data_IF_938228090288
#
_entry.id   IF_938228090288
#
_cell.length_a   1.000
_cell.length_b   1.000
_cell.length_c   1.000
_cell.angle_alpha   90.00
_cell.angle_beta   90.00
_cell.angle_gamma   90.00
#
_symmetry.space_group_name_H-M   'P 1'
#
loop_
_entity.id
_entity.type
_entity.pdbx_description
1 polymer ?
#
# COMPACT_ATOMS: atom_id res chain seq x y z
N UNK A 1 27.35 7.68 -28.00
CA UNK A 1 25.91 7.60 -28.05
C UNK A 1 25.23 7.45 -26.90
N UNK A 2 24.01 7.72 -26.34
CA UNK A 2 23.69 8.12 -25.21
C UNK A 2 22.74 7.90 -25.26
N UNK A 3 22.11 6.35 -23.97
CA UNK A 3 21.53 6.08 -23.19
C UNK A 3 20.32 6.51 -23.76
N UNK A 4 19.23 5.61 -24.26
CA UNK A 4 17.50 5.71 -24.32
C UNK A 4 16.91 5.64 -23.01
N UNK A 5 16.52 6.55 -22.10
CA UNK A 5 15.60 6.27 -21.19
C UNK A 5 14.20 6.13 -21.16
N UNK A 6 13.89 4.58 -20.63
CA UNK A 6 12.84 3.93 -21.22
C UNK A 6 11.90 4.61 -20.32
N UNK A 7 10.77 5.31 -20.71
CA UNK A 7 10.19 6.59 -20.42
C UNK A 7 8.55 5.03 -19.89
N UNK A 8 8.66 4.32 -20.19
CA UNK A 8 7.44 3.13 -19.52
C UNK A 8 7.37 2.47 -18.05
N UNK A 9 9.17 2.71 -17.54
CA UNK A 9 9.46 2.09 -15.91
C UNK A 9 8.72 3.17 -14.92
N UNK A 10 8.39 4.81 -15.54
CA UNK A 10 8.67 5.55 -14.44
C UNK A 10 6.50 5.93 -13.84
N UNK A 11 5.89 5.44 -14.42
CA UNK A 11 4.50 5.16 -14.29
C UNK A 11 4.16 3.82 -13.50
N UNK A 12 4.71 2.95 -13.47
CA UNK A 12 4.16 1.85 -12.76
C UNK A 12 4.97 2.14 -11.02
N UNK A 13 6.38 2.79 -10.99
CA UNK A 13 7.02 2.83 -10.30
C UNK A 13 6.27 4.26 -9.60
N UNK A 14 5.98 4.69 -9.86
CA UNK A 14 4.68 6.25 -9.08
C UNK A 14 3.57 5.83 -8.35
N UNK A 15 3.08 4.49 -8.57
CA UNK A 15 2.07 4.32 -8.15
C UNK A 15 2.62 3.21 -6.83
N UNK A 16 3.19 2.14 -7.12
CA UNK A 16 4.11 1.43 -6.19
C UNK A 16 5.10 2.07 -4.78
N UNK A 17 4.97 3.33 -5.43
CA UNK A 17 5.89 4.30 -4.34
C UNK A 17 4.90 5.18 -3.45
N UNK A 18 3.73 5.41 -4.03
CA UNK A 18 2.82 6.09 -3.30
C UNK A 18 1.96 5.27 -2.38
N UNK A 19 1.74 4.00 -2.71
CA UNK A 19 1.19 2.71 -1.48
C UNK A 19 2.10 2.52 -0.62
N UNK A 20 3.46 2.42 -0.94
CA UNK A 20 4.08 2.14 0.00
C UNK A 20 4.54 3.74 0.86
N UNK A 21 4.21 4.43 0.41
CA UNK A 21 4.79 5.75 0.79
C UNK A 21 3.41 5.62 2.40
N UNK A 22 1.86 5.75 1.93
CA UNK A 22 0.43 5.79 2.55
C UNK A 22 0.86 4.48 3.30
N UNK A 23 1.43 3.30 2.76
CA UNK A 23 1.52 2.43 4.15
C UNK A 23 2.93 2.74 5.24
N UNK A 24 3.69 3.20 4.74
CA UNK A 24 4.79 3.62 5.83
C UNK A 24 4.07 4.82 6.59
N UNK A 25 3.33 5.55 6.45
CA UNK A 25 3.00 6.86 7.24
C UNK A 25 1.96 6.74 7.81
N UNK A 26 0.59 5.25 7.52
CA UNK A 26 0.35 4.79 8.38
C UNK A 26 0.67 4.09 9.02
N UNK A 27 1.55 3.44 9.37
CA UNK A 27 2.56 2.20 10.28
C UNK A 27 3.43 3.01 11.37
N UNK A 28 4.35 4.44 11.14
CA UNK A 28 5.18 5.02 11.27
C UNK A 28 4.71 5.21 13.33
N UNK A 29 3.54 5.45 13.47
CA UNK A 29 3.20 5.58 14.98
C UNK A 29 3.28 4.18 15.44
N UNK A 30 2.96 3.26 14.85
CA UNK A 30 3.05 2.01 15.57
C UNK A 30 4.57 1.17 15.63
N UNK A 31 5.18 1.54 14.78
CA UNK A 31 6.88 1.41 14.49
C UNK A 31 7.56 2.26 15.64
N UNK A 32 7.14 3.52 15.76
CA UNK A 32 7.45 4.36 16.81
C UNK A 32 7.18 3.92 18.05
N UNK A 33 6.31 3.57 18.46
CA UNK A 33 5.95 2.55 19.89
C UNK A 33 7.13 1.05 20.22
N UNK A 34 6.81 0.47 19.10
CA UNK A 34 7.80 -0.65 19.18
C UNK A 34 8.96 -0.28 19.95
N UNK A 35 9.66 0.38 18.63
CA UNK A 35 10.99 0.97 18.93
C UNK A 35 11.04 1.33 20.16
N UNK A 36 10.38 2.45 20.97
CA UNK A 36 10.67 3.34 21.55
C UNK A 36 11.05 2.18 23.08
N UNK A 37 9.63 1.20 22.95
CA UNK A 37 9.95 0.23 24.31
C UNK A 37 10.86 -1.07 23.75
N UNK A 38 11.38 -1.14 23.09
CA UNK A 38 12.39 -1.97 22.81
C UNK A 38 14.01 -0.97 23.11
N UNK A 39 14.15 0.35 23.33
CA UNK A 39 14.71 0.97 23.07
C UNK A 39 14.94 1.07 24.94
N UNK A 40 13.45 1.29 25.98
CA UNK A 40 14.04 1.46 27.03
C UNK A 40 14.38 -0.18 27.43
N UNK A 41 14.08 -1.77 26.99
CA UNK A 41 14.40 -2.65 27.47
C UNK A 41 15.91 -2.83 27.51
N UNK A 42 16.22 -2.09 26.15
CA UNK A 42 17.91 -2.80 25.72
C UNK A 42 18.36 -1.41 26.62
N UNK A 43 18.46 -0.50 27.32
CA UNK A 43 19.08 0.54 27.56
C UNK A 43 18.61 1.73 28.98
N UNK A 44 17.27 1.14 29.29
CA UNK A 44 16.39 1.65 30.45
C UNK A 44 17.03 1.49 31.61
N UNK A 45 16.72 1.99 32.52
CA UNK A 45 17.34 1.89 33.84
C UNK A 45 16.12 1.46 34.80
N UNK A 46 16.18 0.65 35.72
CA UNK A 46 15.22 -0.27 36.71
C UNK A 46 15.17 1.54 38.20
N UNK A 47 13.87 1.92 38.35
CA UNK A 47 14.20 2.73 39.12
C UNK A 47 12.66 1.81 39.84
N UNK A 48 12.39 1.75 41.15
CA UNK A 48 11.41 2.02 42.08
C UNK A 48 10.99 3.37 42.51
N UNK A 49 9.86 3.52 41.37
CA UNK A 49 8.75 4.88 41.57
C UNK A 49 7.70 4.63 42.72
N UNK A 50 7.80 5.73 43.40
CA UNK A 50 6.41 5.87 44.00
C UNK A 50 4.88 6.23 43.83
N UNK A 51 4.53 4.79 44.67
CA UNK A 51 2.98 5.07 44.25
C UNK A 51 2.31 6.18 44.92
N UNK A 52 1.12 6.90 43.70
CA UNK A 52 0.87 8.00 44.86
C UNK A 52 -0.67 7.52 44.84
N UNK A 53 -1.25 6.40 44.23
CA UNK A 53 -2.87 6.15 43.72
C UNK A 53 -2.78 4.82 43.45
N UNK A 54 -3.69 3.69 43.55
CA UNK A 54 -3.96 2.81 43.03
C UNK A 54 -5.68 2.88 43.27
N UNK A 55 -6.38 2.84 41.89
CA UNK A 55 -7.50 2.76 41.29
C UNK A 55 -7.88 1.34 40.73
N UNK A 56 -9.11 0.76 41.12
CA UNK A 56 -9.34 -0.34 40.10
C UNK A 56 -10.17 -0.09 38.93
N UNK A 57 -10.11 -0.98 37.99
CA UNK A 57 -10.40 -0.87 36.83
C UNK A 57 -11.31 -2.00 36.04
N UNK A 58 -12.05 -1.86 35.11
CA UNK A 58 -12.62 -3.39 34.37
C UNK A 58 -11.34 -4.11 34.19
N UNK A 59 -10.45 -3.93 33.51
CA UNK A 59 -9.15 -4.58 32.64
C UNK A 59 -8.15 -4.73 33.73
N UNK A 60 -7.84 -3.91 34.76
CA UNK A 60 -6.98 -4.70 36.18
C UNK A 60 -7.18 -3.35 36.94
N UNK A 61 -5.82 -2.35 37.57
CA UNK A 61 -5.46 -1.63 38.69
C UNK A 61 -5.11 -0.42 37.86
N UNK A 62 -5.61 0.57 38.20
CA UNK A 62 -4.32 2.29 37.53
C UNK A 62 -3.67 2.45 38.39
N UNK A 63 -2.50 2.25 38.67
CA UNK A 63 -1.60 3.17 39.22
C UNK A 63 -0.84 4.19 38.57
N UNK A 64 -1.29 5.48 39.78
CA UNK A 64 -0.88 6.71 39.55
C UNK A 64 0.72 6.84 40.68
N UNK A 65 1.91 6.99 39.81
CA UNK A 65 2.90 7.15 40.72
C UNK A 65 4.25 8.47 39.89
N UNK A 66 5.10 8.25 40.75
CA UNK A 66 6.19 8.95 40.41
C UNK A 66 7.56 9.13 40.68
N UNK A 67 8.50 9.58 39.89
CA UNK A 67 9.65 8.66 40.24
C UNK A 67 10.43 9.76 41.71
N UNK A 68 10.99 8.62 42.36
CA UNK A 68 12.20 9.39 43.46
C UNK A 68 13.04 10.51 42.77
N UNK A 69 13.43 11.61 44.13
CA UNK A 69 14.04 12.58 43.52
C UNK A 69 15.68 12.43 43.01
N UNK A 70 16.02 10.88 43.45
CA UNK A 70 17.48 10.52 43.63
C UNK A 70 17.90 10.19 41.79
N UNK A 71 16.82 10.03 41.18
CA UNK A 71 16.77 9.17 40.27
C UNK A 71 16.99 10.14 38.89
N UNK A 72 17.23 11.43 39.37
CA UNK A 72 17.55 12.64 37.99
C UNK A 72 16.62 12.41 37.30
N UNK A 73 15.26 12.47 37.94
CA UNK A 73 14.32 12.72 37.07
C UNK A 73 13.34 13.53 37.63
N UNK A 74 12.55 14.31 36.97
CA UNK A 74 11.59 15.33 37.78
C UNK A 74 10.42 14.57 38.69
N UNK A 75 10.55 15.00 39.73
CA UNK A 75 10.23 14.45 40.58
C UNK A 75 8.27 14.74 40.81
N UNK A 76 7.76 16.29 40.63
CA UNK A 76 6.79 16.42 40.79
C UNK A 76 5.91 16.09 39.29
N UNK A 77 6.19 14.88 38.34
CA UNK A 77 5.30 14.85 37.44
C UNK A 77 4.75 13.45 37.58
N UNK A 78 3.65 13.39 37.85
CA UNK A 78 2.73 12.47 38.01
C UNK A 78 2.43 11.20 36.53
N UNK A 79 2.79 9.83 36.88
CA UNK A 79 2.34 9.04 35.48
C UNK A 79 0.97 8.17 36.39
N UNK A 80 0.53 7.51 35.49
CA UNK A 80 -0.49 6.61 35.16
C UNK A 80 -0.16 5.40 34.56
N UNK A 81 -0.04 4.14 34.67
CA UNK A 81 -0.07 3.09 33.97
C UNK A 81 -1.71 2.00 34.76
N UNK A 82 -1.93 1.70 34.10
CA UNK A 82 -3.14 0.22 34.33
C UNK A 82 -2.01 -0.93 34.23
N UNK A 83 -1.70 -1.82 35.24
CA UNK A 83 -1.24 -2.75 35.62
C UNK A 83 -2.18 -4.22 35.89
N UNK A 84 -1.80 -5.37 35.62
CA UNK A 84 -2.47 -6.43 36.32
C UNK A 84 -3.15 -6.46 37.75
N UNK A 85 -3.87 -7.60 38.41
CA UNK A 85 -4.43 -7.43 39.68
C UNK A 85 -3.17 -7.19 40.72
N UNK A 86 -2.58 -8.44 40.26
CA UNK A 86 -1.05 -8.94 41.08
C UNK A 86 -0.19 -7.72 41.46
N UNK A 87 0.31 -7.29 40.25
CA UNK A 87 0.81 -5.67 40.33
C UNK A 87 0.32 -4.44 41.02
N UNK A 88 -1.04 -4.29 41.04
CA UNK A 88 -1.38 -3.37 41.80
C UNK A 88 -1.71 -3.85 42.88
N UNK A 89 -2.20 -5.04 43.39
CA UNK A 89 -2.08 -5.51 45.08
C UNK A 89 -0.62 -5.11 45.72
N UNK A 90 0.33 -5.66 45.08
CA UNK A 90 1.84 -5.64 45.65
C UNK A 90 2.16 -3.99 45.42
N UNK A 91 1.79 -3.29 44.52
CA UNK A 91 2.29 -2.15 44.53
C UNK A 91 1.31 -1.12 45.52
N UNK A 92 0.31 -1.37 45.69
CA UNK A 92 -0.86 -1.10 47.34
C UNK A 92 -0.28 -1.18 48.45
N UNK A 93 0.33 -2.14 48.48
CA UNK A 93 0.90 -2.76 49.86
C UNK A 93 2.36 -2.37 50.36
N UNK A 94 3.24 -2.28 49.25
CA UNK A 94 4.52 -2.02 49.26
C UNK A 94 5.02 -0.29 49.25
N UNK A 95 4.02 0.53 48.19
CA UNK A 95 3.90 1.66 47.74
C UNK A 95 4.83 1.95 47.11
N UNK A 96 5.69 1.08 46.24
CA UNK A 96 6.32 1.16 45.25
C UNK A 96 6.21 0.57 43.97
N UNK A 97 6.56 0.63 42.83
CA UNK A 97 6.26 0.26 41.64
C UNK A 97 7.78 0.07 40.54
N UNK A 98 7.94 -1.07 40.25
CA UNK A 98 9.07 -1.37 39.47
C UNK A 98 9.03 -0.70 38.19
N UNK A 99 9.65 0.38 37.69
CA UNK A 99 9.71 1.26 36.98
C UNK A 99 10.39 0.90 36.00
N UNK A 100 10.84 0.40 34.53
CA UNK A 100 11.90 0.70 33.38
C UNK A 100 12.27 2.14 32.73
N UNK A 101 12.47 3.02 33.14
CA UNK A 101 12.48 4.02 32.58
C UNK A 101 13.90 4.43 31.76
N UNK A 102 13.93 5.44 30.83
CA UNK A 102 14.95 6.53 30.30
C UNK A 102 14.68 7.43 30.93
N UNK A 103 16.21 7.96 31.80
CA UNK A 103 16.04 8.96 32.12
C UNK A 103 16.37 10.57 31.30
N UNK A 104 16.81 10.43 30.32
CA UNK A 104 16.69 11.28 28.61
C UNK A 104 15.33 11.50 28.62
N UNK A 105 14.36 10.26 28.40
CA UNK A 105 13.10 10.48 27.73
C UNK A 105 11.73 10.43 28.96
N UNK A 106 11.31 10.77 29.99
CA UNK A 106 10.76 9.73 31.46
C UNK A 106 9.61 9.68 31.06
N UNK A 107 8.26 10.18 29.89
CA UNK A 107 7.57 9.91 29.40
C UNK A 107 7.71 8.12 28.67
N UNK A 108 8.89 7.80 28.46
CA UNK A 108 9.16 6.58 27.98
C UNK A 108 9.54 5.34 28.84
N UNK A 109 8.69 4.56 29.32
CA UNK A 109 8.66 3.80 30.45
C UNK A 109 7.56 2.31 30.56
N UNK A 110 8.69 1.24 31.00
CA UNK A 110 8.05 0.23 31.03
C UNK A 110 7.44 -0.40 32.30
N UNK A 111 6.83 -0.92 32.49
CA UNK A 111 6.27 -1.11 33.75
C UNK A 111 6.18 -2.97 33.71
N UNK A 112 6.60 -3.71 35.14
CA UNK A 112 5.98 -5.01 35.16
C UNK A 112 4.66 -4.99 35.32
N UNK A 113 4.02 -6.34 34.15
CA UNK A 113 2.75 -6.13 35.27
C UNK A 113 1.64 -4.95 33.92
N UNK A 114 2.11 -4.34 33.20
CA UNK A 114 1.24 -3.49 32.60
C UNK A 114 0.13 -4.64 31.82
N UNK A 115 -0.47 -4.01 31.72
CA UNK A 115 -2.23 -4.49 30.99
C UNK A 115 -2.28 -3.68 29.40
N UNK A 116 -1.05 -4.22 28.63
CA UNK A 116 -0.96 -3.65 27.30
C UNK A 116 -2.11 -4.23 26.54
N UNK A 117 -2.73 -3.10 26.37
CA UNK A 117 -4.44 -3.15 25.29
C UNK A 117 -3.73 -3.81 23.68
N UNK A 118 -3.87 -4.86 23.58
CA UNK A 118 -3.23 -5.40 22.38
C UNK A 118 -4.55 -4.81 21.44
N UNK A 119 -5.36 -4.77 21.64
CA UNK A 119 -6.21 -4.38 20.94
C UNK A 119 -6.04 -2.63 20.28
N UNK A 120 -5.28 -2.05 21.11
CA UNK A 120 -4.83 -0.51 20.43
C UNK A 120 -3.95 -0.98 19.16
N UNK A 121 -3.67 -2.39 18.99
CA UNK A 121 -2.89 -2.49 16.75
C UNK A 121 -3.87 -3.70 16.42
N UNK A 122 -4.86 -4.13 16.47
CA UNK A 122 -5.85 -4.45 16.27
C UNK A 122 -6.20 -3.34 14.64
N UNK A 123 -6.83 -2.40 15.25
CA UNK A 123 -7.16 -1.54 14.49
C UNK A 123 -6.32 -0.87 13.49
N UNK A 124 -4.93 -0.44 13.22
CA UNK A 124 -4.29 0.03 12.47
C UNK A 124 -4.25 -1.39 11.27
N UNK A 125 -4.22 -2.50 12.16
CA UNK A 125 -3.54 -4.23 11.60
C UNK A 125 -4.99 -4.06 10.54
N UNK A 126 -6.37 -4.20 10.58
CA UNK A 126 -6.71 -4.13 9.97
C UNK A 126 -7.05 -2.81 9.02
N UNK A 127 -6.82 -1.43 8.89
CA UNK A 127 -6.96 -0.42 8.18
C UNK A 127 -5.89 -0.84 6.96
N UNK A 128 -5.09 -1.32 7.68
CA UNK A 128 -3.30 -1.80 6.52
C UNK A 128 -3.53 -2.82 5.42
N UNK A 129 -4.53 -3.82 6.13
CA UNK A 129 -5.34 -5.17 4.99
C UNK A 129 -6.05 -4.82 4.25
N UNK A 130 -7.08 -3.66 4.32
CA UNK A 130 -8.07 -3.14 3.94
C UNK A 130 -6.91 -2.26 2.60
N UNK A 131 -6.38 -1.31 2.85
CA UNK A 131 -5.63 -0.77 1.96
C UNK A 131 -4.45 -1.67 1.45
N UNK A 132 -4.04 -2.60 1.52
CA UNK A 132 -3.32 -3.75 0.97
C UNK A 132 -4.28 -4.71 -0.16
N UNK A 133 -5.33 -4.70 0.13
CA UNK A 133 -6.80 -5.61 -0.30
C UNK A 133 -6.98 -5.15 -1.64
N UNK A 134 -7.19 -3.01 -1.38
CA UNK A 134 -7.63 -2.49 -2.51
C UNK A 134 -6.57 -2.01 -3.34
N UNK A 135 -5.33 -2.26 -3.33
CA UNK A 135 -4.12 -1.98 -3.69
C UNK A 135 -3.91 -3.37 -4.67
N UNK A 136 -4.22 -4.11 -4.51
CA UNK A 136 -3.89 -5.72 -4.72
C UNK A 136 -5.51 -5.86 -5.88
N UNK A 137 -6.48 -5.58 -5.79
CA UNK A 137 -7.86 -5.48 -6.35
C UNK A 137 -7.21 -4.31 -7.47
N UNK A 138 -7.04 -3.07 -7.74
CA UNK A 138 -6.67 -2.04 -8.22
C UNK A 138 -5.52 -2.25 -9.22
N UNK A 139 -4.35 -3.07 -8.75
CA UNK A 139 -3.40 -4.21 -9.19
C UNK A 139 -3.79 -5.17 -10.22
N UNK A 140 -5.23 -6.13 -10.37
CA UNK A 140 -5.78 -7.24 -10.44
C UNK A 140 -6.65 -6.57 -11.79
N UNK A 141 -7.31 -5.39 -11.37
CA UNK A 141 -7.98 -5.27 -12.28
C UNK A 141 -7.22 -3.98 -13.56
N UNK A 142 -6.41 -3.51 -13.48
CA UNK A 142 -5.50 -2.87 -13.80
C UNK A 142 -5.39 -3.19 -15.33
N UNK A 143 -5.01 -4.01 -15.34
CA UNK A 143 -4.62 -5.08 -16.50
C UNK A 143 -5.85 -5.57 -17.42
N UNK A 144 -7.36 -4.85 -17.22
CA UNK A 144 -8.20 -5.13 -17.98
C UNK A 144 -8.72 -3.43 -18.64
N UNK A 145 -8.08 -2.58 -18.09
CA UNK A 145 -8.43 -1.40 -18.19
C UNK A 145 -7.79 -0.88 -19.42
N UNK A 146 -7.26 -1.28 -20.21
CA UNK A 146 -6.29 -0.71 -21.12
C UNK A 146 -7.68 -0.55 -22.03
N UNK A 147 -7.15 1.22 -22.64
CA UNK A 147 -8.69 1.71 -23.32
C UNK A 147 -8.24 1.03 -24.58
N UNK A 148 -9.44 0.69 -25.20
CA UNK A 148 -9.63 -0.30 -26.52
C UNK A 148 -10.03 0.86 -27.59
N UNK A 149 -9.52 1.13 -27.93
CA UNK A 149 -9.87 1.81 -29.59
C UNK A 149 -10.53 1.43 -30.63
N UNK A 150 -11.96 1.64 -30.82
CA UNK A 150 -12.57 0.82 -31.80
C UNK A 150 -12.19 1.38 -33.87
N UNK A 151 -12.10 0.20 -34.43
CA UNK A 151 -11.60 0.68 -35.99
C UNK A 151 -12.78 0.42 -36.67
N UNK A 152 -13.54 0.48 -37.35
CA UNK A 152 -14.01 0.28 -38.27
C UNK A 152 -13.47 -0.30 -39.67
N UNK A 153 -12.95 -1.38 -40.17
CA UNK A 153 -12.58 -1.69 -41.18
C UNK A 153 -13.13 -1.29 -42.57
N UNK A 154 -11.98 -0.42 -43.47
CA UNK A 154 -12.52 0.23 -44.45
C UNK A 154 -12.31 -1.14 -45.81
N UNK A 155 -11.18 -2.19 -45.60
CA UNK A 155 -10.60 -3.43 -46.00
C UNK A 155 -10.64 -4.09 -45.68
N UNK A 156 -9.86 -4.59 -46.43
CA UNK A 156 -9.10 -6.68 -45.61
C UNK A 156 -7.79 -5.95 -44.87
N UNK A 157 -7.56 -6.87 -43.74
CA UNK A 157 -6.24 -6.91 -42.74
C UNK A 157 -5.41 -7.30 -44.03
N UNK A 158 -4.28 -6.14 -44.01
CA UNK A 158 -2.79 -6.64 -44.92
C UNK A 158 -1.86 -7.37 -43.77
N UNK A 159 -0.84 -8.06 -44.17
CA UNK A 159 0.07 -8.04 -43.56
C UNK A 159 1.08 -7.08 -43.36
N UNK A 160 1.68 -6.93 -42.14
CA UNK A 160 1.69 -5.39 -41.57
C UNK A 160 3.56 -5.53 -41.42
N UNK A 161 4.33 -4.59 -41.32
CA UNK A 161 5.47 -4.50 -40.95
C UNK A 161 5.47 -4.71 -39.21
N UNK A 162 6.99 -4.67 -38.44
CA UNK A 162 6.86 -4.94 -37.29
C UNK A 162 6.85 -4.15 -36.49
N UNK A 163 6.69 -2.96 -37.09
CA UNK A 163 6.85 -1.39 -36.49
C UNK A 163 5.44 -0.87 -35.92
N UNK A 164 5.58 -1.09 -35.13
CA UNK A 164 3.68 -0.87 -34.33
C UNK A 164 3.19 1.22 -35.42
N UNK A 165 1.76 1.29 -35.97
CA UNK A 165 1.74 2.46 -36.49
C UNK A 165 0.64 2.81 -36.02
N UNK A 166 -0.52 4.07 -35.75
CA UNK A 166 -1.46 4.54 -35.45
C UNK A 166 -1.21 6.07 -36.00
N UNK A 167 -1.94 6.71 -37.07
CA UNK A 167 -1.55 7.13 -38.00
C UNK A 167 -2.78 7.80 -38.62
N UNK A 168 -3.25 9.41 -38.74
CA UNK A 168 -4.69 9.74 -38.73
C UNK A 168 -4.28 10.34 -40.14
N UNK A 169 -5.03 9.39 -41.43
CA UNK A 169 -4.64 10.20 -42.68
C UNK A 169 -5.66 11.50 -43.10
N UNK A 170 -7.22 11.34 -42.40
CA UNK A 170 -7.90 12.13 -42.62
C UNK A 170 -9.35 12.05 -41.66
N UNK A 171 -9.26 13.22 -41.09
CA UNK A 171 -10.72 13.58 -40.28
C UNK A 171 -10.86 12.12 -39.26
N UNK A 172 -11.32 10.89 -39.60
CA UNK A 172 -11.70 10.00 -38.64
C UNK A 172 -10.54 8.59 -39.30
N UNK A 173 -10.25 8.91 -40.30
CA UNK A 173 -9.35 7.75 -41.03
C UNK A 173 -8.28 7.42 -40.37
N UNK A 174 -7.64 5.99 -40.09
CA UNK A 174 -6.60 5.94 -39.28
C UNK A 174 -6.18 4.98 -40.24
N UNK A 175 -4.56 4.94 -40.04
CA UNK A 175 -4.11 3.37 -40.51
C UNK A 175 -3.47 3.47 -39.40
N UNK A 176 -3.82 1.75 -38.76
CA UNK A 176 -3.24 1.08 -37.73
C UNK A 176 -2.39 -0.06 -38.33
N UNK A 177 -1.67 0.01 -37.60
CA UNK A 177 -0.56 -1.60 -37.64
C UNK A 177 0.03 -2.02 -36.12
N UNK A 178 0.01 -3.09 -36.34
CA UNK A 178 0.02 -4.17 -35.02
C UNK A 178 0.35 -5.18 -35.11
N UNK A 179 0.57 -6.20 -33.91
CA UNK A 179 0.28 -7.42 -33.74
C UNK A 179 -0.89 -7.85 -33.28
N UNK A 180 -1.45 -8.68 -33.92
CA UNK A 180 -3.24 -9.67 -33.81
C UNK A 180 -2.66 -10.12 -32.71
N UNK A 181 -3.45 -10.10 -31.66
CA UNK A 181 -3.84 -10.78 -30.33
C UNK A 181 -4.72 -11.64 -30.54
N UNK A 182 -5.43 -11.34 -30.74
CA UNK A 182 -6.39 -12.66 -31.31
C UNK A 182 -7.51 -12.07 -32.09
N UNK A 183 -8.61 -13.26 -32.69
CA UNK A 183 -9.74 -12.81 -33.72
C UNK A 183 -10.76 -13.82 -33.28
N UNK A 184 -11.85 -13.16 -33.31
CA UNK A 184 -12.96 -13.98 -32.52
C UNK A 184 -14.06 -13.67 -34.11
N UNK A 185 -14.33 -15.02 -34.55
CA UNK A 185 -15.29 -15.22 -35.43
C UNK A 185 -17.47 -15.17 -35.15
N UNK A 186 -17.37 -13.35 -34.67
CA UNK A 186 -18.66 -13.28 -34.75
C UNK A 186 -18.96 -13.04 -36.01
N UNK A 187 -20.31 -12.67 -36.77
CA UNK A 187 -21.27 -12.50 -37.40
C UNK A 187 -20.39 -11.65 -38.38
N UNK A 188 -19.65 -10.23 -37.62
CA UNK A 188 -19.24 -9.16 -38.57
C UNK A 188 -17.23 -9.98 -38.47
N UNK A 189 -16.90 -10.80 -37.93
CA UNK A 189 -15.86 -10.68 -37.47
C UNK A 189 -14.82 -10.01 -36.71
N UNK A 190 -14.25 -9.76 -35.89
CA UNK A 190 -13.43 -9.12 -34.64
C UNK A 190 -12.13 -9.57 -34.80
N UNK A 191 -11.02 -8.38 -34.82
CA UNK A 191 -9.34 -8.77 -34.93
C UNK A 191 -9.15 -7.28 -33.79
N UNK A 192 -8.15 -8.04 -32.36
CA UNK A 192 -8.05 -6.95 -31.79
C UNK A 192 -6.02 -6.78 -32.10
N UNK A 193 -5.80 -5.82 -32.35
CA UNK A 193 -4.11 -5.26 -32.87
C UNK A 193 -3.81 -4.77 -31.40
N UNK A 194 -2.49 -5.27 -31.27
CA UNK A 194 -1.92 -3.91 -30.19
C UNK A 194 -1.16 -3.60 -30.41
N UNK A 195 -1.04 -2.39 -30.13
CA UNK A 195 0.10 -1.03 -31.07
C UNK A 195 0.74 -0.29 -30.13
N UNK A 196 1.77 -0.70 -29.98
CA UNK A 196 2.72 0.06 -28.92
C UNK A 196 2.10 0.27 -27.50
N UNK A 197 1.67 0.89 -26.58
CA UNK A 197 0.72 0.92 -25.27
C UNK A 197 -0.69 0.92 -25.53
N UNK A 198 -0.94 0.68 -26.78
CA UNK A 198 -2.72 0.81 -27.09
C UNK A 198 -3.50 -0.77 -27.45
N UNK A 199 -4.64 -0.85 -27.70
CA UNK A 199 -5.37 -1.68 -28.32
C UNK A 199 -6.47 -1.36 -29.11
N UNK A 200 -6.13 -1.98 -30.17
CA UNK A 200 -7.32 -1.37 -31.14
C UNK A 200 -7.79 -2.45 -31.70
N UNK A 201 -9.70 -2.90 -31.34
CA UNK A 201 -10.40 -3.56 -32.09
C UNK A 201 -11.26 -3.45 -33.16
N UNK A 202 -10.79 -4.38 -34.36
CA UNK A 202 -10.79 -3.60 -35.73
C UNK A 202 -12.28 -4.54 -36.02
N UNK A 203 -12.97 -3.86 -36.49
CA UNK A 203 -14.51 -4.60 -36.94
C UNK A 203 -13.87 -4.55 -38.14
N UNK A 204 -14.55 -5.90 -38.75
CA UNK A 204 -14.36 -6.41 -39.93
C UNK A 204 -15.44 -5.81 -41.08
N UNK A 205 -16.73 -6.75 -40.53
CA UNK A 205 -17.52 -5.40 -41.33
C UNK A 205 -17.85 -6.12 -42.60
N UNK A 206 -17.71 -7.42 -42.71
CA UNK A 206 -17.42 -8.20 -43.95
C UNK A 206 -16.38 -8.26 -44.56
N UNK A 207 -15.21 -7.71 -44.34
CA UNK A 207 -13.70 -7.50 -44.63
C UNK A 207 -12.97 -8.70 -43.97
N UNK A 208 -12.26 -9.77 -44.89
CA UNK A 208 -11.53 -11.07 -44.82
C UNK A 208 -9.83 -10.46 -43.87
N UNK A 209 -9.76 -11.24 -43.08
CA UNK A 209 -8.17 -11.29 -42.11
C UNK A 209 -7.64 -12.35 -42.44
N UNK A 210 -7.08 -12.33 -43.20
CA UNK A 210 -5.63 -13.70 -43.97
C UNK A 210 -4.30 -13.73 -42.97
N UNK A 211 -4.32 -12.53 -41.80
CA UNK A 211 -3.31 -12.59 -40.71
C UNK A 211 -3.72 -13.13 -39.91
N UNK A 212 -2.61 -14.02 -39.31
CA UNK A 212 -2.38 -15.21 -38.13
C UNK A 212 -2.39 -14.60 -36.62
N UNK A 213 -2.90 -15.47 -35.85
CA UNK A 213 -2.91 -15.06 -34.54
C UNK A 213 -0.83 -14.70 -34.29
N UNK A 214 -0.73 -13.62 -33.70
CA UNK A 214 0.92 -13.68 -33.30
C UNK A 214 1.22 -12.71 -34.76
N UNK A 215 1.28 -12.61 -35.96
CA UNK A 215 1.79 -12.16 -36.93
C UNK A 215 1.56 -10.39 -36.95
N UNK A 216 2.20 -9.62 -37.39
CA UNK A 216 1.98 -8.23 -37.53
C UNK A 216 0.73 -8.07 -38.51
N UNK A 217 -0.21 -6.94 -38.33
CA UNK A 217 -1.31 -6.79 -39.62
C UNK A 217 -1.62 -4.96 -39.57
N UNK A 218 -1.71 -4.62 -40.83
CA UNK A 218 -2.01 -3.37 -41.60
C UNK A 218 -3.31 -3.19 -41.50
N UNK A 219 -4.54 -2.36 -41.03
CA UNK A 219 -5.51 -1.96 -41.82
C UNK A 219 -5.67 -0.40 -41.47
N UNK A 220 -6.49 -0.23 -42.86
CA UNK A 220 -6.87 1.43 -42.58
C UNK A 220 -8.70 1.72 -42.15
N UNK A 221 -8.78 2.29 -41.93
CA UNK A 221 -10.47 2.56 -41.41
C UNK A 221 -10.82 3.81 -40.35
N UNK A 222 -12.00 3.84 -40.08
CA UNK A 222 -12.24 4.59 -39.55
C UNK A 222 -11.97 4.55 -38.26
N UNK A 223 -12.15 5.50 -37.34
CA UNK A 223 -12.19 4.97 -35.95
C UNK A 223 -12.85 5.55 -35.48
N UNK A 224 -13.92 4.60 -34.48
CA UNK A 224 -15.32 4.49 -34.36
C UNK A 224 -15.15 4.91 -32.57
N UNK A 225 -14.73 6.12 -31.94
CA UNK A 225 -14.58 6.47 -30.52
C UNK A 225 -14.60 8.03 -30.08
#
# INVERSE_FOLDING_TARGET
MPSSSDPGRTRRGRGALLLLLVLVLVNVPTLIGVWNRQQVERSGEDVAAKVLQTRPTDSGVLVSFTYPKDSGIEADTAYAVEVDRETGERAGETGTLSVRVRPENPATYVVDGEVSDRSALVLPLVLNGLVLLIALLLWRVRGRMRPELVLRAGGDLEPGEAEPLLERVAGLEYVVQGRVASVSGGEDGEVLLEVADRRVRVLLDGHANPVEVGADARVQGLMVG
#
